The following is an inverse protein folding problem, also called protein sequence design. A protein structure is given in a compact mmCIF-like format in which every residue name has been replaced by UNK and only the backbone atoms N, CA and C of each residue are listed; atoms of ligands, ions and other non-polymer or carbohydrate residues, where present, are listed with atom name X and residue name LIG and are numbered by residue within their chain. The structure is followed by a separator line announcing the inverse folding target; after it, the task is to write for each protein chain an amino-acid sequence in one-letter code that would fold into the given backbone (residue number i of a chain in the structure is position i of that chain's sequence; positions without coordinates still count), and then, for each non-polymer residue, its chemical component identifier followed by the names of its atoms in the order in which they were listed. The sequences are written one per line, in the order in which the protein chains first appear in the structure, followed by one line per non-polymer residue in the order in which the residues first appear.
data_IF_050948247948
#
_entry.id   IF_050948247948
#
_cell.length_a   1.000
_cell.length_b   1.000
_cell.length_c   1.000
_cell.angle_alpha   90.00
_cell.angle_beta   90.00
_cell.angle_gamma   90.00
#
_symmetry.space_group_name_H-M   'P 1'
#
loop_
_entity.id
_entity.type
_entity.pdbx_description
1 polymer ?
#
# COMPACT_ATOMS: atom_id res chain seq x y z
N UNK A 1 -6.58 8.44 17.03
CA UNK A 1 -5.90 7.45 17.29
C UNK A 1 -6.03 6.79 15.61
N UNK A 2 -4.61 6.52 14.98
CA UNK A 2 -4.35 6.14 13.63
C UNK A 2 -5.41 4.10 13.61
N UNK A 3 -5.81 3.75 12.59
CA UNK A 3 -6.40 2.47 12.55
C UNK A 3 -5.29 2.40 11.05
N UNK A 4 -4.62 0.91 11.67
CA UNK A 4 -3.90 0.32 10.21
C UNK A 4 -4.55 -0.69 10.02
N UNK A 5 -4.22 -1.23 8.58
CA UNK A 5 -4.80 -2.18 7.79
C UNK A 5 -4.40 -3.29 8.72
N UNK A 6 -5.08 -4.33 8.94
CA UNK A 6 -4.55 -5.92 9.34
C UNK A 6 -4.02 -6.66 8.55
N UNK A 7 -3.85 -6.75 7.03
CA UNK A 7 -3.77 -7.29 6.17
C UNK A 7 -3.42 -6.43 4.91
N UNK A 8 -2.76 -6.56 3.81
CA UNK A 8 -2.45 -6.03 2.83
C UNK A 8 -3.84 -6.59 1.97
N UNK A 9 -4.33 -5.45 1.21
CA UNK A 9 -5.20 -5.50 0.34
C UNK A 9 -6.05 -4.79 -0.68
N UNK A 10 -6.76 -4.55 -1.37
CA UNK A 10 -7.60 -3.65 -2.04
C UNK A 10 -8.65 -2.81 -1.05
N UNK A 11 -8.72 -1.66 -1.39
CA UNK A 11 -10.23 -0.75 -0.59
C UNK A 11 -11.33 -0.88 -2.17
N UNK A 12 -11.95 -1.74 -0.84
CA UNK A 12 -13.35 -2.22 -2.03
C UNK A 12 -14.81 -0.82 -2.13
N UNK A 13 -14.38 -0.39 -0.39
CA UNK A 13 -15.21 0.71 -0.10
C UNK A 13 -14.77 1.26 0.98
N UNK A 14 -14.76 2.97 0.84
CA UNK A 14 -14.40 4.06 1.63
C UNK A 14 -15.43 5.16 1.36
N UNK A 15 -16.47 4.77 2.42
CA UNK A 15 -17.71 5.89 2.24
C UNK A 15 -18.08 6.23 3.72
N UNK A 16 -19.69 6.80 3.86
CA UNK A 16 -20.77 6.51 4.85
C UNK A 16 -21.58 5.51 4.91
N UNK A 17 -21.62 4.69 5.41
CA UNK A 17 -21.99 3.59 5.58
C UNK A 17 -22.90 3.60 6.80
N UNK A 18 -24.47 3.07 6.91
CA UNK A 18 -25.66 3.57 7.63
C UNK A 18 -25.52 3.44 9.53
N UNK A 19 -25.39 2.19 9.39
CA UNK A 19 -24.72 1.67 11.21
C UNK A 19 -23.42 1.71 11.48
N UNK A 20 -22.09 1.45 10.05
CA UNK A 20 -20.87 2.00 10.66
C UNK A 20 -20.29 3.59 10.73
N UNK A 21 -21.04 4.13 10.44
CA UNK A 21 -20.43 5.64 9.73
C UNK A 21 -19.40 5.69 8.55
N UNK A 22 -18.27 6.25 9.03
CA UNK A 22 -17.26 6.34 7.98
C UNK A 22 -16.57 5.00 8.10
N UNK A 23 -16.48 4.08 6.58
CA UNK A 23 -16.09 2.67 6.73
C UNK A 23 -15.06 2.51 5.70
N UNK A 24 -14.49 1.76 5.84
CA UNK A 24 -13.58 1.04 5.12
C UNK A 24 -13.52 -0.66 4.62
N UNK A 25 -13.89 -0.99 3.63
CA UNK A 25 -13.84 -2.32 3.53
C UNK A 25 -12.72 -2.82 2.47
N UNK A 26 -11.09 -3.44 2.91
CA UNK A 26 -10.38 -4.29 2.12
C UNK A 26 -10.95 -5.48 2.06
N UNK A 27 -10.68 -6.03 0.41
CA UNK A 27 -10.44 -7.03 -0.02
C UNK A 27 -9.51 -7.78 0.28
N UNK A 28 -8.95 -8.40 0.73
CA UNK A 28 -7.98 -9.28 0.94
C UNK A 28 -7.13 -10.53 -0.44
N UNK A 29 -8.52 -10.49 -1.40
CA UNK A 29 -8.67 -11.78 -2.39
C UNK A 29 -9.16 -13.03 -1.14
N UNK A 30 -9.61 -14.02 -2.24
CA UNK A 30 -10.15 -15.58 -2.38
C UNK A 30 -11.27 -15.23 -0.87
N UNK A 31 -12.24 -14.37 -1.22
CA UNK A 31 -13.44 -13.79 -0.13
C UNK A 31 -12.70 -13.45 0.90
N UNK A 32 -11.81 -13.00 1.16
CA UNK A 32 -11.24 -12.56 2.74
C UNK A 32 -11.39 -11.34 2.56
N UNK A 33 -11.92 -10.46 3.52
CA UNK A 33 -12.14 -9.10 3.80
C UNK A 33 -12.42 -8.59 4.94
N UNK A 34 -11.58 -7.31 5.29
CA UNK A 34 -11.99 -6.87 6.39
C UNK A 34 -12.32 -5.62 6.42
N UNK A 35 -13.54 -5.10 7.50
CA UNK A 35 -14.08 -3.82 7.56
C UNK A 35 -13.57 -3.07 8.88
N UNK A 36 -13.56 -1.25 8.72
CA UNK A 36 -13.08 -1.09 9.91
C UNK A 36 -14.62 0.22 9.69
N UNK A 37 -14.93 0.21 10.82
CA UNK A 37 -16.31 1.20 10.92
C UNK A 37 -15.74 2.28 12.15
N UNK A 38 -16.49 3.08 12.23
CA UNK A 38 -16.77 4.70 13.43
C UNK A 38 -15.56 5.71 12.74
N UNK A 39 -15.14 5.09 11.70
CA UNK A 39 -13.83 6.24 11.46
C UNK A 39 -14.21 7.49 11.79
N UNK A 40 -13.08 8.88 12.35
CA UNK A 40 -13.71 10.16 12.47
C UNK A 40 -12.88 10.63 11.27
N UNK A 41 -12.03 10.15 10.34
CA UNK A 41 -11.47 10.60 9.02
C UNK A 41 -11.04 9.19 8.06
N UNK A 42 -11.69 8.99 7.29
CA UNK A 42 -11.08 8.22 6.11
C UNK A 42 -9.51 8.88 5.05
N UNK A 43 -8.73 7.54 5.33
CA UNK A 43 -7.14 8.67 5.02
C UNK A 43 -6.92 7.87 3.33
N UNK A 44 -7.87 6.71 3.10
CA UNK A 44 -7.62 5.98 1.68
C UNK A 44 -9.38 6.01 0.89
N UNK A 45 -9.14 6.13 -0.68
CA UNK A 45 -10.39 5.79 -1.16
C UNK A 45 -10.41 4.57 -2.04
N UNK A 46 -11.62 4.16 -2.32
CA UNK A 46 -12.19 3.20 -3.29
C UNK A 46 -11.19 2.64 -4.63
N UNK A 47 -10.25 1.60 -4.43
CA UNK A 47 -9.53 1.21 -5.64
C UNK A 47 -8.08 1.46 -4.93
N UNK A 48 -7.36 2.06 -4.08
CA UNK A 48 -6.32 1.77 -3.12
C UNK A 48 -5.99 0.50 -2.84
N UNK A 49 -4.82 0.03 -3.57
CA UNK A 49 -4.07 -0.71 -2.67
C UNK A 49 -3.41 -0.15 -1.75
N UNK A 50 -3.45 -1.27 -0.83
CA UNK A 50 -2.84 -1.21 0.98
C UNK A 50 -2.02 -1.66 1.36
N UNK A 51 -0.81 -1.70 1.92
CA UNK A 51 -0.24 -2.65 2.84
C UNK A 51 -0.51 -2.89 4.08
N UNK A 52 -0.50 -4.69 4.81
CA UNK A 52 -0.43 -4.06 6.13
C UNK A 52 -0.12 -3.33 6.90
N UNK A 53 -0.45 -3.35 8.22
CA UNK A 53 -0.43 -1.64 8.82
C UNK A 53 -0.52 -0.32 8.47
N UNK A 54 -0.74 0.12 6.89
CA UNK A 54 -0.54 0.91 6.36
C UNK A 54 -1.75 1.91 7.23
N UNK A 55 -1.77 2.96 7.72
CA UNK A 55 -2.76 3.68 8.21
C UNK A 55 -3.67 4.00 7.08
N UNK A 56 -4.88 3.72 7.42
CA UNK A 56 -5.73 3.94 6.47
C UNK A 56 -7.13 4.88 7.02
N UNK A 57 -7.31 5.00 8.16
CA UNK A 57 -7.88 6.17 8.78
C UNK A 57 -8.12 6.51 10.31
N UNK A 58 -8.93 7.71 11.24
CA UNK A 58 -8.58 7.69 12.49
C UNK A 58 -10.07 7.49 12.88
N UNK A 59 -9.47 6.80 14.20
CA UNK A 59 -10.82 5.98 15.16
C UNK A 59 -11.94 7.78 15.35
N UNK A 60 -12.92 7.40 15.35
CA UNK A 60 -14.01 8.42 15.81
C UNK A 60 -15.12 7.40 16.32
N UNK A 61 -16.39 8.11 16.77
CA UNK A 61 -17.29 7.63 16.68
C UNK A 61 -18.80 8.26 15.60
N UNK A 62 -18.66 8.20 14.85
CA UNK A 62 -19.39 8.14 13.30
C UNK A 62 -20.69 6.93 13.35
N UNK A 63 -21.79 7.25 12.61
CA UNK A 63 -22.76 6.38 12.37
C UNK A 63 -23.34 6.09 14.20
N UNK A 64 -23.50 4.68 14.37
CA UNK A 64 -23.98 4.32 15.80
C UNK A 64 -23.39 3.90 16.31
N UNK A 65 -22.68 4.66 16.99
CA UNK A 65 -21.35 4.68 18.23
C UNK A 65 -22.09 5.26 19.81
N UNK A 66 -21.36 4.76 20.79
CA UNK A 66 -22.07 4.86 21.89
C UNK A 66 -20.82 5.49 22.81
N UNK A 67 -19.35 5.64 22.02
CA UNK A 67 -18.31 6.20 22.14
C UNK A 67 -16.94 6.05 21.68
N UNK A 68 -16.05 6.67 21.44
CA UNK A 68 -15.32 6.46 20.29
C UNK A 68 -14.00 5.16 20.57
N UNK A 69 -14.45 4.06 19.48
CA UNK A 69 -13.95 3.08 19.21
C UNK A 69 -14.31 2.84 17.68
N UNK A 70 -13.04 1.57 17.52
CA UNK A 70 -12.96 0.81 15.86
C UNK A 70 -13.98 0.03 16.09
N UNK A 71 -14.37 0.08 15.03
CA UNK A 71 -15.25 -1.66 14.36
C UNK A 71 -15.15 -1.90 13.78
N UNK A 72 -14.41 -3.37 14.24
CA UNK A 72 -13.52 -4.43 13.14
C UNK A 72 -14.42 -5.66 12.98
N UNK A 73 -14.49 -6.05 11.98
CA UNK A 73 -14.87 -6.85 11.40
C UNK A 73 -13.82 -8.12 10.67
N UNK A 74 -13.72 -9.21 10.72
CA UNK A 74 -12.94 -10.05 9.66
C UNK A 74 -14.43 -10.71 8.83
N UNK A 75 -14.34 -10.80 7.10
CA UNK A 75 -15.35 -11.51 6.47
C UNK A 75 -14.79 -12.61 5.87
N UNK A 76 -15.48 -13.34 6.24
CA UNK A 76 -15.40 -14.38 4.21
C UNK A 76 -16.21 -14.77 3.73
N UNK A 77 -16.34 -15.17 2.36
CA UNK A 77 -17.50 -14.64 1.50
C UNK A 77 -18.92 -13.65 2.02
N UNK A 78 -18.22 -12.21 2.42
CA UNK A 78 -19.35 -10.94 2.80
C UNK A 78 -19.68 -11.35 4.19
N UNK A 79 -19.93 -12.84 4.36
CA UNK A 79 -20.27 -12.97 6.10
C UNK A 79 -19.14 -12.52 7.34
N UNK A 80 -19.84 -11.59 8.16
CA UNK A 80 -18.86 -11.40 9.50
C UNK A 80 -18.70 -12.96 10.24
N UNK A 81 -17.14 -13.18 10.57
CA UNK A 81 -17.05 -14.60 11.40
C UNK A 81 -15.97 -13.57 12.72
N UNK A 82 -16.17 -14.54 13.74
CA UNK A 82 -15.31 -13.79 14.72
C UNK A 82 -13.99 -14.26 14.48
N UNK A 83 -12.78 -13.25 14.66
CA UNK A 83 -11.55 -13.06 13.66
C UNK A 83 -10.76 -14.31 14.00
N UNK A 84 -11.12 -14.54 15.62
CA UNK A 84 -10.14 -15.78 16.49
C UNK A 84 -10.93 -16.78 16.11
N UNK A 85 -12.00 -17.28 15.12
CA UNK A 85 -12.70 -18.81 14.72
C UNK A 85 -11.68 -19.47 14.12
N UNK A 86 -11.50 -20.77 14.17
CA UNK A 86 -10.99 -21.79 13.59
C UNK A 86 -10.82 -21.61 12.10
N UNK A 87 -12.33 -20.98 11.29
CA UNK A 87 -12.67 -20.63 9.97
C UNK A 87 -11.74 -19.26 9.59
N UNK A 88 -11.66 -18.03 10.37
CA UNK A 88 -11.23 -17.32 10.10
C UNK A 88 -9.51 -17.21 10.18
N UNK A 89 -8.93 -18.14 10.56
CA UNK A 89 -7.93 -18.61 11.48
C UNK A 89 -7.57 -19.69 9.93
N UNK A 90 -8.58 -20.55 9.32
CA UNK A 90 -7.96 -21.77 8.48
C UNK A 90 -7.79 -20.94 6.89
N UNK A 91 -8.99 -19.77 6.80
CA UNK A 91 -8.78 -18.94 5.91
C UNK A 91 -7.89 -17.84 5.83
N UNK A 92 -7.24 -17.40 6.72
CA UNK A 92 -6.03 -16.61 6.75
C UNK A 92 -4.88 -17.68 6.22
N UNK A 93 -4.64 -18.92 6.65
CA UNK A 93 -3.51 -19.83 6.26
C UNK A 93 -3.64 -20.60 4.69
N UNK A 94 -4.96 -20.96 4.62
CA UNK A 94 -5.12 -21.14 3.14
C UNK A 94 -4.65 -20.08 2.53
N UNK A 95 -4.69 -18.93 2.48
CA UNK A 95 -4.43 -17.84 1.75
C UNK A 95 -2.68 -17.61 1.78
N UNK A 96 -2.67 -17.86 3.00
CA UNK A 96 -0.86 -17.65 3.02
C UNK A 96 0.06 -19.09 2.11
N UNK A 97 -0.59 -20.15 2.76
CA UNK A 97 -0.08 -21.40 1.92
C UNK A 97 0.04 -20.86 0.24
N UNK A 98 -1.38 -20.44 -0.72
CA UNK A 98 -1.68 -20.52 -1.88
C UNK A 98 -0.96 -19.20 -2.14
N UNK A 99 -0.41 -18.35 -1.71
CA UNK A 99 0.66 -16.94 -1.74
C UNK A 99 1.93 -17.52 -2.20
N UNK A 100 1.96 -18.65 -1.10
CA UNK A 100 3.55 -18.96 -0.76
C UNK A 100 3.90 -20.20 -2.10
N UNK A 101 2.56 -21.27 -2.35
CA UNK A 101 2.59 -22.12 -3.12
C UNK A 101 2.80 -21.39 -4.72
N UNK A 102 2.18 -20.01 -5.51
CA UNK A 102 1.99 -19.56 -6.60
C UNK A 102 3.00 -18.81 -6.38
N UNK A 103 4.07 -18.43 -5.42
CA UNK A 103 5.06 -17.59 -5.52
C UNK A 103 5.96 -19.00 -6.05
N UNK A 104 6.14 -19.77 -4.86
CA UNK A 104 7.32 -21.08 -5.29
C UNK A 104 6.71 -21.52 -6.92
N UNK A 105 5.97 -21.49 -7.23
CA UNK A 105 5.43 -22.24 -9.02
C UNK A 105 6.53 -21.15 -9.73
N UNK A 106 5.92 -19.47 -9.42
CA UNK A 106 6.33 -18.49 -9.99
C UNK A 106 8.43 -18.83 -9.95
N UNK A 107 8.35 -18.59 -8.74
CA UNK A 107 9.87 -18.82 -8.32
C UNK A 107 10.95 -20.42 -9.19
N UNK A 108 9.96 -21.40 -9.09
CA UNK A 108 10.22 -22.46 -9.63
C UNK A 108 10.38 -22.76 -11.45
N UNK A 109 9.35 -22.16 -11.86
CA UNK A 109 9.21 -21.66 -13.49
C UNK A 109 10.41 -20.80 -13.46
N UNK A 110 11.30 -20.04 -12.90
CA UNK A 110 11.75 -19.00 -13.43
C UNK A 110 13.72 -19.99 -13.66
N UNK A 111 13.46 -21.07 -12.94
CA UNK A 111 15.03 -21.65 -13.20
C UNK A 111 14.73 -22.98 -13.99
N UNK A 112 15.53 -22.66 -15.30
CA UNK A 112 15.69 -23.34 -16.19
C UNK A 112 16.76 -22.78 -17.44
N UNK A 113 17.73 -23.11 -17.28
CA UNK A 113 19.06 -22.42 -17.74
C UNK A 113 18.93 -22.08 -19.45
N UNK A 114 17.70 -21.80 -19.83
CA UNK A 114 18.19 -21.06 -21.18
C UNK A 114 18.11 -20.01 -21.52
N UNK A 115 16.95 -19.37 -19.92
CA UNK A 115 16.51 -17.65 -20.41
C UNK A 115 16.70 -16.74 -19.17
N UNK A 116 18.58 -16.64 -19.34
CA UNK A 116 18.30 -15.76 -18.04
C UNK A 116 17.81 -14.28 -18.56
N UNK A 117 16.76 -13.68 -17.40
CA UNK A 117 16.35 -12.37 -17.38
C UNK A 117 17.55 -11.24 -17.35
N UNK A 118 17.30 -9.90 -18.46
CA UNK A 118 18.56 -9.19 -18.34
C UNK A 118 17.59 -7.66 -17.72
N UNK A 119 17.81 -7.34 -16.67
CA UNK A 119 17.44 -6.17 -15.93
C UNK A 119 18.35 -5.06 -16.52
N UNK A 120 17.62 -4.35 -17.29
CA UNK A 120 18.25 -2.98 -17.66
C UNK A 120 17.27 -1.69 -16.63
N UNK A 121 18.26 -0.57 -15.98
CA UNK A 121 17.62 0.38 -15.31
C UNK A 121 18.12 1.70 -16.05
N UNK A 122 17.05 2.52 -16.12
CA UNK A 122 17.13 3.94 -16.41
C UNK A 122 16.20 4.79 -15.70
N UNK A 123 17.58 6.13 -15.31
CA UNK A 123 17.26 7.38 -14.07
C UNK A 123 17.09 8.37 -15.30
N UNK A 124 15.73 9.35 -14.97
CA UNK A 124 15.73 10.48 -15.87
C UNK A 124 15.42 11.37 -14.57
N UNK A 125 16.21 12.80 -14.49
CA UNK A 125 16.05 13.36 -13.49
C UNK A 125 15.83 14.99 -13.77
N UNK A 126 14.59 15.68 -13.56
CA UNK A 126 14.83 16.70 -13.43
C UNK A 126 14.92 17.88 -12.13
N UNK A 127 14.92 18.59 -12.12
CA UNK A 127 14.79 20.12 -10.98
C UNK A 127 13.92 19.62 -9.79
N UNK A 128 13.08 18.78 -10.05
CA UNK A 128 11.57 18.17 -8.63
C UNK A 128 11.65 17.30 -8.69
N UNK A 129 11.96 16.17 -10.09
CA UNK A 129 11.26 15.09 -10.29
C UNK A 129 12.33 14.02 -10.83
N UNK A 130 12.49 12.97 -9.68
CA UNK A 130 13.40 11.53 -10.23
C UNK A 130 12.31 10.41 -10.72
N UNK A 131 12.37 10.18 -11.69
CA UNK A 131 11.78 9.04 -12.68
C UNK A 131 12.74 8.16 -13.00
N UNK A 132 12.47 6.74 -12.41
CA UNK A 132 13.73 5.36 -12.02
C UNK A 132 12.84 4.18 -13.29
N UNK A 133 12.87 3.54 -14.32
CA UNK A 133 12.81 2.38 -14.82
C UNK A 133 13.44 1.49 -14.55
N UNK A 134 12.67 0.51 -14.46
CA UNK A 134 13.43 -0.76 -14.01
C UNK A 134 12.57 -1.39 -14.74
N UNK A 135 13.31 -2.23 -15.98
CA UNK A 135 12.90 -3.12 -17.16
C UNK A 135 13.46 -4.62 -17.08
N UNK A 136 12.55 -5.61 -16.80
CA UNK A 136 13.22 -7.02 -16.78
C UNK A 136 12.86 -7.51 -18.15
N UNK A 137 13.89 -8.11 -19.23
CA UNK A 137 13.50 -8.21 -20.50
C UNK A 137 13.97 -9.81 -20.49
N UNK A 138 13.49 -10.59 -21.00
CA UNK A 138 13.26 -12.13 -21.74
C UNK A 138 13.35 -12.01 -23.31
N UNK A 139 14.29 -12.76 -23.65
CA UNK A 139 14.07 -12.95 -25.39
C UNK A 139 14.35 -11.21 -26.07
N UNK A 140 15.14 -10.32 -24.79
CA UNK A 140 14.90 -8.95 -25.50
C UNK A 140 13.62 -7.97 -25.05
N UNK A 141 12.66 -9.15 -25.14
CA UNK A 141 11.51 -8.39 -24.74
C UNK A 141 10.86 -7.61 -23.58
N UNK A 142 10.45 -6.74 -22.73
CA UNK A 142 10.22 -6.47 -21.67
C UNK A 142 9.25 -6.99 -21.28
N UNK A 143 9.00 -7.77 -19.94
CA UNK A 143 8.52 -8.66 -19.74
C UNK A 143 7.85 -8.37 -18.21
N UNK A 144 7.95 -7.26 -17.75
CA UNK A 144 7.90 -6.50 -16.45
C UNK A 144 8.52 -5.50 -16.70
N UNK A 145 7.97 -4.15 -16.29
CA UNK A 145 8.62 -2.37 -16.01
C UNK A 145 8.23 -2.38 -14.80
N UNK A 146 9.09 -1.29 -13.93
CA UNK A 146 8.69 -1.14 -12.79
C UNK A 146 9.03 0.13 -12.94
N UNK A 147 8.39 1.58 -12.92
CA UNK A 147 8.21 3.40 -12.77
C UNK A 147 8.33 3.46 -11.59
N UNK A 148 9.41 4.15 -10.96
CA UNK A 148 9.22 5.00 -9.62
C UNK A 148 8.95 6.56 -10.26
N UNK A 149 8.73 7.25 -9.36
CA UNK A 149 8.58 8.85 -10.23
C UNK A 149 8.25 9.38 -8.55
N UNK A 150 9.73 9.92 -8.02
CA UNK A 150 9.58 10.55 -6.91
C UNK A 150 9.47 12.29 -7.20
N UNK A 151 8.60 12.82 -6.70
CA UNK A 151 8.35 14.53 -7.05
C UNK A 151 8.25 15.55 -6.21
N UNK A 152 9.28 16.33 -5.86
CA UNK A 152 9.33 17.33 -4.34
C UNK A 152 9.21 18.70 -4.90
N UNK A 153 7.93 19.06 -4.06
CA UNK A 153 7.57 20.62 -4.22
C UNK A 153 7.69 21.33 -3.13
N UNK A 154 8.27 21.73 -2.38
CA UNK A 154 8.48 22.69 -1.20
C UNK A 154 9.02 21.36 -0.57
N UNK A 155 7.86 21.85 0.50
CA UNK A 155 8.02 20.76 1.86
C UNK A 155 7.31 19.00 1.60
N UNK A 156 6.67 19.35 0.54
CA UNK A 156 5.95 17.85 -0.12
C UNK A 156 6.56 17.18 -0.68
N UNK A 157 6.34 16.04 -1.00
CA UNK A 157 6.97 14.51 -1.62
C UNK A 157 6.01 13.98 -1.52
N UNK A 158 6.26 13.01 -3.08
CA UNK A 158 5.53 12.16 -3.73
C UNK A 158 6.22 10.84 -4.22
N UNK A 159 5.79 10.00 -4.06
CA UNK A 159 5.98 8.61 -4.62
C UNK A 159 5.23 8.06 -5.54
N UNK A 160 5.05 7.78 -6.48
CA UNK A 160 4.51 7.18 -7.86
C UNK A 160 5.18 6.03 -8.03
N UNK A 161 4.55 4.23 -7.51
CA UNK A 161 5.53 3.49 -8.15
C UNK A 161 4.49 2.40 -9.05
N UNK A 162 4.80 2.50 -10.28
CA UNK A 162 3.91 1.90 -11.66
C UNK A 162 4.36 0.71 -11.41
N UNK A 163 3.69 -0.58 -11.95
CA UNK A 163 4.21 -1.97 -12.38
C UNK A 163 3.52 -2.27 -13.17
N UNK A 164 4.06 -3.12 -14.66
CA UNK A 164 3.54 -3.38 -15.59
C UNK A 164 3.98 -4.87 -15.96
N UNK A 165 3.06 -5.56 -16.25
CA UNK A 165 3.67 -6.33 -17.01
C UNK A 165 3.17 -6.91 -18.40
N UNK A 166 4.00 -8.04 -19.04
CA UNK A 166 3.69 -8.26 -20.12
C UNK A 166 1.99 -9.04 -20.39
N UNK A 167 1.45 -8.65 -21.30
CA UNK A 167 -0.21 -9.59 -21.40
C UNK A 167 -0.53 -9.33 -22.71
N UNK A 168 -0.35 -10.10 -23.45
CA UNK A 168 -0.61 -10.22 -24.37
C UNK A 168 -0.09 -9.33 -25.61
N UNK A 169 1.05 -9.31 -25.46
CA UNK A 169 2.44 -8.40 -26.02
C UNK A 169 2.02 -7.05 -25.88
N UNK A 170 1.10 -6.26 -25.17
CA UNK A 170 0.98 -5.33 -24.39
C UNK A 170 1.73 -5.53 -22.80
N UNK A 171 2.08 -4.04 -22.31
CA UNK A 171 2.50 -3.71 -21.30
C UNK A 171 1.43 -3.32 -20.72
N UNK A 172 0.89 -3.96 -19.60
CA UNK A 172 -0.67 -3.98 -18.77
C UNK A 172 0.27 -3.63 -17.70
N UNK A 173 -0.86 -2.27 -16.92
CA UNK A 173 -0.14 -2.06 -15.56
C UNK A 173 -1.30 -2.86 -14.82
N UNK A 174 -0.36 -3.15 -14.08
CA UNK A 174 -1.01 -4.26 -13.03
C UNK A 174 -1.06 -3.75 -11.90
N UNK A 175 -0.17 -2.87 -11.28
CA UNK A 175 -0.37 -1.90 -10.14
C UNK A 175 0.20 -0.34 -10.28
N UNK A 176 -0.13 0.32 -9.44
CA UNK A 176 -0.04 1.74 -9.09
C UNK A 176 -0.01 2.01 -7.51
N UNK A 177 0.70 2.66 -7.28
CA UNK A 177 0.71 3.00 -5.57
C UNK A 177 1.36 4.90 -5.75
N UNK A 178 0.62 5.45 -4.89
CA UNK A 178 1.11 6.44 -4.40
C UNK A 178 1.18 7.12 -3.04
N UNK A 179 2.39 7.21 -2.71
CA UNK A 179 2.33 7.79 -1.50
C UNK A 179 3.14 9.40 -1.43
N UNK A 180 2.85 9.98 -0.22
CA UNK A 180 2.84 11.49 0.02
C UNK A 180 3.58 11.40 1.59
N UNK A 181 4.13 12.48 1.76
CA UNK A 181 4.88 12.62 2.93
C UNK A 181 5.48 13.62 2.60
N UNK A 182 5.45 14.93 3.82
CA UNK A 182 5.93 16.27 3.96
C UNK A 182 7.03 15.84 4.71
N UNK A 183 8.12 16.54 4.22
CA UNK A 183 9.71 16.65 4.58
C UNK A 183 9.55 17.92 5.86
N UNK A 184 9.61 17.55 7.44
CA UNK A 184 9.62 18.71 8.30
C UNK A 184 11.05 19.12 7.96
N UNK A 185 11.38 20.72 8.21
CA UNK A 185 12.36 21.57 8.16
C UNK A 185 12.86 21.78 9.38
N UNK A 186 13.80 20.94 10.45
CA UNK A 186 14.45 20.79 11.37
C UNK A 186 15.69 21.84 10.67
N UNK A 187 16.14 22.71 10.83
CA UNK A 187 17.12 23.33 10.94
C UNK A 187 17.21 24.50 11.91
N UNK A 188 16.95 23.56 13.16
CA UNK A 188 17.23 24.13 14.72
C UNK A 188 18.67 25.59 14.04
N UNK A 189 18.34 26.27 13.86
CA UNK A 189 19.13 27.75 13.85
C UNK A 189 19.39 27.41 15.37
N UNK A 190 20.89 26.73 16.02
CA UNK A 190 21.94 27.02 17.14
C UNK A 190 22.24 28.19 16.58
N UNK A 191 21.27 29.50 17.92
CA UNK A 191 21.94 30.72 18.16
C UNK A 191 23.51 31.43 18.39
N UNK A 192 24.21 31.53 17.44
CA UNK A 192 25.55 31.87 17.82
C UNK A 192 25.32 33.15 18.63
N UNK A 193 25.38 32.87 19.95
CA UNK A 193 25.49 33.86 21.08
C UNK A 193 27.11 33.96 21.50
N UNK A 194 27.50 34.54 20.70
CA UNK A 194 29.07 35.81 20.58
C UNK A 194 28.42 36.75 21.45
N UNK A 195 28.56 36.58 22.80
CA UNK A 195 29.25 38.11 23.09
C UNK A 195 30.15 38.12 24.14
N UNK A 196 31.23 38.48 23.66
CA UNK A 196 32.60 38.85 24.35
C UNK A 196 32.22 40.52 25.25
N UNK A 197 32.42 40.00 26.78
CA UNK A 197 32.66 41.36 27.06
C UNK A 197 34.41 40.88 28.25
N UNK A 198 35.41 41.42 27.30
CA UNK A 198 36.46 41.56 28.06
C UNK A 198 36.99 42.97 28.30
N UNK A 199 36.49 43.90 29.37
CA UNK A 199 37.40 44.85 29.70
C UNK A 199 36.56 45.35 31.46
#
# INVERSE_FOLDING_TARGET
TPIGAARAGRVVLSEWHYDYGRTIILDHGEGLSTLYGHASVLLVGAGDVIEAGQTIALVGCTGRCTGSHVHFEVRVNGRAVDPLSPRAIAAARDLAQESSKESRVIAKAQESPRDKAVVRKLVTRTKDTVTTVTDTLQQDRVVRRVEVILVAHGQLRIEIVREFRLVDDILKLVNERTRIWLVDDDEDEDEDEDDEEDD
#
